data_IF_443104188112
#
_entry.id   IF_443104188112
#
_cell.length_a   1.000
_cell.length_b   1.000
_cell.length_c   1.000
_cell.angle_alpha   90.00
_cell.angle_beta   90.00
_cell.angle_gamma   90.00
#
_symmetry.space_group_name_H-M   'P 1'
#
loop_
_entity.id
_entity.type
_entity.pdbx_description
1 polymer ?
#
# COMPACT_ATOMS: atom_id res chain seq x y z
N UNK A 1 -8.67 35.75 -3.57
CA UNK A 1 -9.39 35.28 -1.64
C UNK A 1 -9.89 33.92 -1.59
N UNK A 2 -8.95 32.67 -1.75
CA UNK A 2 -9.45 31.56 -1.80
C UNK A 2 -8.77 30.97 -0.18
N UNK A 3 -7.40 31.54 -0.01
CA UNK A 3 -6.61 30.94 1.04
C UNK A 3 -7.29 31.00 2.38
N UNK A 4 -8.34 31.17 2.76
CA UNK A 4 -8.34 30.90 4.14
C UNK A 4 -9.67 30.17 4.45
N UNK A 5 -10.40 29.21 3.91
CA UNK A 5 -11.17 28.17 4.20
C UNK A 5 -10.75 27.15 4.70
N UNK A 6 -9.34 26.28 3.68
CA UNK A 6 -8.55 25.58 3.64
C UNK A 6 -8.22 25.38 5.24
N UNK A 7 -7.80 26.53 5.90
CA UNK A 7 -6.76 26.44 7.29
C UNK A 7 -8.16 26.21 7.76
N UNK A 8 -9.20 25.95 8.18
CA UNK A 8 -9.83 26.00 8.92
C UNK A 8 -10.95 24.53 9.31
N UNK A 9 -10.76 23.70 8.08
CA UNK A 9 -10.80 22.13 8.35
C UNK A 9 -10.05 21.39 9.17
N UNK A 10 -8.41 21.73 9.06
CA UNK A 10 -7.90 21.33 10.42
C UNK A 10 -7.68 21.69 11.54
N UNK A 11 -8.54 22.17 11.39
CA UNK A 11 -8.58 22.93 13.50
C UNK A 11 -9.83 22.27 13.82
N UNK A 12 -10.87 21.34 13.22
CA UNK A 12 -11.69 20.77 14.04
C UNK A 12 -11.42 19.49 14.53
N UNK A 13 -10.43 19.15 14.31
CA UNK A 13 -9.88 17.74 15.17
C UNK A 13 -8.81 18.51 16.34
N UNK A 14 -8.48 19.39 16.35
CA UNK A 14 -7.46 19.98 17.19
C UNK A 14 -8.12 20.72 18.32
N UNK A 15 -9.24 20.02 18.96
CA UNK A 15 -9.74 20.47 20.16
C UNK A 15 -9.35 18.83 21.44
N UNK A 16 -9.32 18.20 20.54
CA UNK A 16 -9.05 17.19 21.18
C UNK A 16 -7.65 16.44 21.33
N UNK A 17 -7.58 15.53 22.62
CA UNK A 17 -5.97 15.12 22.39
C UNK A 17 -4.99 14.50 21.78
N UNK A 18 -5.91 14.37 20.70
CA UNK A 18 -4.90 13.63 19.70
C UNK A 18 -4.64 15.23 18.40
N UNK A 19 -3.19 14.92 18.66
CA UNK A 19 -2.86 16.28 17.18
C UNK A 19 -2.76 15.21 15.82
N UNK A 20 -3.59 15.93 14.85
CA UNK A 20 -3.80 14.79 13.69
C UNK A 20 -3.02 15.63 12.66
N UNK A 21 -2.04 16.67 13.23
CA UNK A 21 -0.94 16.54 12.10
C UNK A 21 0.50 15.49 12.57
N UNK A 22 0.94 15.69 13.97
CA UNK A 22 1.91 14.59 14.50
C UNK A 22 1.42 13.27 14.38
N UNK A 23 -0.14 12.65 13.98
CA UNK A 23 -0.13 11.34 13.55
C UNK A 23 -0.02 11.26 12.24
N UNK A 24 -0.31 12.26 11.40
CA UNK A 24 -0.34 11.94 9.86
C UNK A 24 1.04 11.81 9.76
N UNK A 25 2.10 13.15 10.16
CA UNK A 25 3.57 12.93 10.67
C UNK A 25 3.90 11.66 10.76
N UNK A 26 3.56 10.98 11.84
CA UNK A 26 4.27 9.81 12.12
C UNK A 26 3.78 8.40 11.53
N UNK A 27 2.27 8.16 10.73
CA UNK A 27 2.02 7.31 9.71
C UNK A 27 2.54 7.74 8.49
N UNK A 28 3.05 8.78 7.50
CA UNK A 28 3.79 9.35 6.76
C UNK A 28 5.45 8.60 7.11
N UNK A 29 5.83 8.93 7.76
CA UNK A 29 7.15 8.71 7.83
C UNK A 29 7.61 7.27 8.07
N UNK A 30 6.38 6.36 9.26
CA UNK A 30 6.56 4.78 9.31
C UNK A 30 6.28 4.08 7.45
N UNK A 31 5.50 4.47 6.77
CA UNK A 31 4.98 4.13 5.70
C UNK A 31 6.35 4.18 4.31
N UNK A 32 6.90 5.53 4.67
CA UNK A 32 8.13 5.78 3.18
C UNK A 32 9.31 4.97 4.28
N UNK A 33 9.24 4.62 5.26
CA UNK A 33 10.63 3.70 5.42
C UNK A 33 10.41 2.28 5.29
N UNK A 34 9.18 1.48 5.28
CA UNK A 34 8.62 0.53 4.74
C UNK A 34 9.04 0.41 3.11
N UNK A 35 8.00 1.41 2.29
CA UNK A 35 7.96 1.61 0.69
C UNK A 35 10.11 1.92 0.42
N UNK A 36 10.52 2.62 0.76
CA UNK A 36 12.22 2.85 0.71
C UNK A 36 12.73 0.99 0.76
N UNK A 37 12.38 -0.01 1.99
CA UNK A 37 13.20 -1.10 2.44
C UNK A 37 12.56 -2.18 1.17
N UNK A 38 11.03 -2.00 0.88
CA UNK A 38 10.57 -2.66 -0.22
C UNK A 38 10.62 -2.77 -1.44
N UNK A 39 10.83 -1.28 -2.13
CA UNK A 39 11.53 -0.65 -3.25
C UNK A 39 12.69 -1.64 -3.57
N UNK A 40 13.45 -1.75 -2.38
CA UNK A 40 14.64 -2.24 -2.34
C UNK A 40 15.16 -3.24 -3.50
N UNK A 41 14.20 -4.36 -2.55
CA UNK A 41 13.72 -5.81 -2.99
C UNK A 41 12.86 -5.88 -4.36
N UNK A 42 11.75 -5.09 -4.37
CA UNK A 42 11.13 -5.45 -5.75
C UNK A 42 12.16 -4.67 -6.55
N UNK A 43 12.63 -3.70 -6.71
CA UNK A 43 13.61 -3.73 -8.32
C UNK A 43 14.78 -4.66 -8.15
N UNK A 44 15.51 -5.56 -7.24
CA UNK A 44 15.96 -6.20 -6.93
C UNK A 44 15.78 -7.65 -8.14
N UNK A 45 14.36 -7.83 -7.45
CA UNK A 45 14.09 -9.22 -7.91
C UNK A 45 13.12 -9.09 -9.36
N UNK A 46 12.55 -7.92 -9.82
CA UNK A 46 12.49 -7.64 -11.32
C UNK A 46 14.15 -7.51 -12.34
N UNK A 47 14.89 -6.70 -11.59
CA UNK A 47 16.17 -6.75 -12.27
C UNK A 47 16.66 -8.20 -12.97
N UNK A 48 16.53 -8.74 -11.78
CA UNK A 48 16.90 -10.34 -11.72
C UNK A 48 16.27 -11.07 -12.78
N UNK A 49 14.91 -11.22 -12.81
CA UNK A 49 14.06 -11.58 -13.37
C UNK A 49 14.33 -11.34 -14.98
N UNK A 50 14.45 -10.25 -15.30
CA UNK A 50 14.37 -9.42 -16.93
C UNK A 50 15.84 -10.54 -17.32
N UNK A 51 16.75 -10.10 -16.23
CA UNK A 51 18.12 -10.22 -16.55
C UNK A 51 18.64 -12.36 -17.06
N UNK A 52 17.15 -12.58 -16.14
CA UNK A 52 17.84 -14.35 -16.68
C UNK A 52 16.47 -14.63 -17.41
N UNK A 53 15.56 -14.29 -17.81
CA UNK A 53 14.62 -14.14 -19.29
C UNK A 53 15.56 -14.03 -20.36
N UNK A 54 16.34 -13.13 -20.40
CA UNK A 54 17.39 -12.37 -21.37
C UNK A 54 18.14 -13.00 -21.55
N UNK A 55 19.16 -13.63 -20.18
CA UNK A 55 19.97 -14.92 -20.62
C UNK A 55 19.26 -16.26 -21.40
N UNK A 56 18.13 -16.91 -21.41
CA UNK A 56 17.30 -17.53 -21.59
C UNK A 56 17.43 -17.63 -23.03
N UNK A 57 16.94 -16.31 -23.28
CA UNK A 57 16.60 -16.08 -24.81
C UNK A 57 17.35 -15.91 -25.68
N UNK A 58 18.78 -15.48 -25.08
CA UNK A 58 19.55 -15.36 -25.69
C UNK A 58 20.82 -16.85 -26.20
N UNK A 59 20.92 -18.01 -25.21
CA UNK A 59 21.05 -19.12 -24.89
C UNK A 59 20.42 -20.01 -26.01
N UNK A 60 19.33 -19.82 -25.68
CA UNK A 60 18.10 -20.66 -26.53
C UNK A 60 16.99 -20.46 -27.50
N UNK A 61 16.99 -18.90 -27.61
CA UNK A 61 15.92 -18.14 -28.35
C UNK A 61 14.61 -18.14 -28.28
N UNK A 62 14.54 -18.87 -27.01
CA UNK A 62 13.40 -19.19 -26.83
C UNK A 62 12.86 -18.15 -25.35
N UNK A 63 11.52 -17.85 -25.32
CA UNK A 63 10.57 -17.33 -24.42
C UNK A 63 9.41 -17.85 -24.21
N UNK A 64 9.11 -18.44 -23.03
CA UNK A 64 7.67 -18.89 -23.13
C UNK A 64 7.05 -18.04 -22.04
N UNK A 65 6.39 -17.05 -21.95
CA UNK A 65 5.53 -16.52 -21.32
C UNK A 65 5.00 -16.51 -20.17
N UNK A 66 4.37 -18.10 -20.57
CA UNK A 66 3.76 -18.95 -19.39
C UNK A 66 4.53 -19.45 -18.02
N UNK A 67 5.44 -19.96 -18.52
CA UNK A 67 6.75 -20.25 -17.53
C UNK A 67 7.37 -19.02 -17.16
N UNK A 68 7.20 -17.99 -17.60
CA UNK A 68 8.18 -16.21 -17.40
C UNK A 68 7.16 -16.27 -15.62
N UNK A 69 6.16 -16.37 -15.98
CA UNK A 69 4.76 -15.61 -15.26
C UNK A 69 4.91 -16.60 -13.98
N UNK A 70 4.47 -18.36 -14.16
CA UNK A 70 4.78 -19.35 -12.93
C UNK A 70 6.48 -18.21 -12.02
N UNK A 71 7.15 -18.89 -12.81
CA UNK A 71 9.00 -18.58 -12.08
C UNK A 71 8.37 -17.09 -11.54
N UNK A 72 8.27 -15.78 -11.78
CA UNK A 72 7.94 -15.18 -11.18
C UNK A 72 6.87 -14.79 -10.26
N UNK A 73 5.74 -15.22 -10.19
CA UNK A 73 5.06 -15.37 -9.36
C UNK A 73 5.56 -16.50 -8.38
N UNK A 74 6.60 -17.10 -8.54
CA UNK A 74 6.96 -17.95 -7.19
C UNK A 74 7.86 -17.46 -6.28
N UNK A 75 8.56 -16.29 -7.28
CA UNK A 75 9.65 -15.41 -6.48
C UNK A 75 8.69 -13.99 -5.73
N UNK A 76 7.78 -13.70 -6.32
CA UNK A 76 6.84 -12.08 -6.10
C UNK A 76 5.90 -12.44 -4.71
N UNK A 77 5.08 -13.58 -5.13
CA UNK A 77 3.84 -13.68 -4.03
C UNK A 77 5.07 -14.12 -2.37
N UNK A 78 6.01 -14.80 -2.43
CA UNK A 78 6.56 -14.99 -1.37
C UNK A 78 7.18 -13.22 -0.17
N UNK A 79 7.88 -12.71 -1.38
CA UNK A 79 8.08 -11.21 -0.90
C UNK A 79 6.90 -10.55 -0.99
N UNK A 80 5.82 -10.28 -1.10
CA UNK A 80 4.40 -9.91 -1.11
C UNK A 80 4.02 -10.00 0.66
N UNK A 81 3.86 -11.34 0.87
CA UNK A 81 3.49 -11.32 1.87
C UNK A 81 4.58 -11.12 3.19
N UNK A 82 5.77 -11.58 2.75
CA UNK A 82 7.00 -10.99 3.72
C UNK A 82 6.95 -9.55 3.93
N UNK A 83 6.87 -8.93 2.93
CA UNK A 83 6.22 -7.39 3.14
C UNK A 83 5.22 -7.10 4.23
N UNK A 84 3.72 -7.85 3.76
CA UNK A 84 2.78 -7.34 4.57
C UNK A 84 2.53 -7.54 6.17
N UNK A 85 3.21 -8.88 6.17
CA UNK A 85 3.75 -8.91 7.94
C UNK A 85 4.50 -7.65 8.41
N UNK A 86 5.68 -7.53 8.02
CA UNK A 86 6.25 -6.31 8.15
C UNK A 86 5.75 -5.44 8.24
N UNK A 87 4.74 -4.68 7.27
CA UNK A 87 3.54 -3.80 7.63
C UNK A 87 2.90 -3.92 8.54
N UNK A 88 2.33 -4.52 8.79
CA UNK A 88 1.37 -4.90 9.86
C UNK A 88 1.64 -4.51 11.05
N UNK A 89 3.14 -5.85 11.52
CA UNK A 89 3.84 -5.99 12.60
C UNK A 89 4.35 -4.05 13.25
N UNK A 90 4.68 -3.57 12.07
CA UNK A 90 5.16 -1.67 12.26
C UNK A 90 4.00 -1.16 12.48
N UNK A 91 2.82 -1.48 12.07
CA UNK A 91 1.89 -0.25 12.46
C UNK A 91 1.50 -0.73 14.18
N UNK A 92 1.18 -2.09 13.79
CA UNK A 92 0.23 -2.34 15.43
C UNK A 92 1.12 -1.85 16.35
N UNK A 93 2.83 -2.21 16.11
CA UNK A 93 3.52 -1.60 17.17
C UNK A 93 3.59 0.07 17.44
N UNK A 94 3.47 0.52 16.00
CA UNK A 94 3.22 2.04 16.55
C UNK A 94 2.24 2.55 16.91
N UNK A 95 1.30 1.44 16.92
CA UNK A 95 -0.40 1.91 17.46
C UNK A 95 -0.32 1.75 19.19
N UNK A 96 0.19 0.51 19.34
CA UNK A 96 0.70 0.14 20.80
C UNK A 96 1.25 1.41 21.59
N UNK A 97 2.44 1.72 20.26
CA UNK A 97 3.39 2.94 21.25
C UNK A 97 2.43 4.26 21.61
N UNK A 98 1.57 4.25 20.50
CA UNK A 98 1.04 5.46 20.26
C UNK A 98 -0.13 5.44 21.83
N UNK A 99 -0.79 4.48 22.01
CA UNK A 99 -2.04 3.94 22.99
C UNK A 99 -1.05 3.52 24.66
N UNK A 100 0.24 3.94 24.95
CA UNK A 100 0.68 3.64 25.76
C UNK A 100 -0.37 4.06 27.33
N UNK A 101 -1.14 2.57 27.38
CA UNK A 101 -1.95 2.60 28.91
C UNK A 101 -1.28 2.66 30.15
N UNK A 102 -0.64 3.50 30.13
CA UNK A 102 0.98 3.31 31.59
C UNK A 102 1.20 1.87 31.97
N UNK A 103 2.14 1.04 31.47
CA UNK A 103 2.10 0.38 32.01
C UNK A 103 2.87 0.44 33.49
N UNK A 104 1.92 -0.05 34.36
CA UNK A 104 1.87 -0.93 35.71
C UNK A 104 2.04 -2.22 35.13
N UNK A 105 3.26 -2.70 35.62
CA UNK A 105 4.15 -4.05 35.07
C UNK A 105 3.73 -5.41 35.49
N UNK A 106 2.20 -5.40 36.31
CA UNK A 106 1.44 -6.17 36.87
C UNK A 106 0.35 -6.67 35.75
N UNK A 107 -0.30 -6.02 35.28
CA UNK A 107 -1.38 -6.56 33.96
C UNK A 107 -1.08 -5.76 32.98
N UNK A 108 -0.15 -6.83 32.63
CA UNK A 108 0.06 -6.83 30.68
C UNK A 108 -1.53 -7.04 30.28
N UNK A 109 -2.21 -5.91 29.97
CA UNK A 109 -3.38 -5.48 28.97
C UNK A 109 -2.50 -5.67 27.38
N UNK A 110 -1.95 -6.76 27.32
CA UNK A 110 -1.61 -7.68 26.07
C UNK A 110 -2.80 -7.39 24.66
N UNK A 111 -2.96 -6.09 24.61
CA UNK A 111 -3.39 -5.75 23.08
C UNK A 111 -3.11 -6.81 22.03
N UNK A 112 -4.27 -7.16 21.55
CA UNK A 112 -4.16 -8.45 20.69
C UNK A 112 -3.95 -9.86 20.82
N UNK A 113 -4.81 -10.28 21.97
CA UNK A 113 -5.09 -11.43 22.72
C UNK A 113 -5.92 -12.33 21.83
N UNK A 114 -7.18 -11.33 21.51
CA UNK A 114 -8.21 -11.73 20.21
C UNK A 114 -7.81 -12.04 18.79
N UNK A 115 -6.82 -11.19 18.34
CA UNK A 115 -6.44 -11.38 16.87
C UNK A 115 -5.22 -12.33 16.57
N UNK A 116 -5.71 -12.80 15.59
CA UNK A 116 -5.17 -14.07 15.22
C UNK A 116 -4.34 -13.12 14.00
N UNK A 117 -2.73 -12.50 14.51
CA UNK A 117 -2.10 -12.20 13.31
C UNK A 117 -1.80 -12.96 11.88
N UNK A 118 -1.57 -14.05 12.35
CA UNK A 118 -1.63 -14.74 10.82
C UNK A 118 -2.47 -14.72 9.48
N UNK A 119 -3.75 -15.14 10.40
CA UNK A 119 -5.34 -15.12 10.02
C UNK A 119 -5.38 -13.92 9.23
N UNK A 120 -5.22 -12.67 10.17
CA UNK A 120 -5.19 -10.93 9.28
C UNK A 120 -4.50 -10.80 8.03
N UNK A 121 -3.29 -11.29 8.64
CA UNK A 121 -2.01 -11.09 7.35
C UNK A 121 -2.62 -11.62 6.43
N UNK A 122 -2.64 -13.47 6.07
CA UNK A 122 -3.26 -14.04 5.33
C UNK A 122 -4.50 -13.91 4.21
N UNK A 123 -5.77 -13.50 5.06
CA UNK A 123 -6.76 -13.05 5.00
C UNK A 123 -6.60 -11.55 3.85
N UNK A 124 -5.92 -10.62 4.35
CA UNK A 124 -5.44 -9.58 3.32
C UNK A 124 -5.01 -10.16 2.06
N UNK A 125 -3.12 -10.55 2.37
CA UNK A 125 -2.65 -11.35 1.27
C UNK A 125 -3.66 -11.64 0.47
N UNK A 126 -4.59 -12.66 0.61
CA UNK A 126 -5.62 -13.44 -0.10
C UNK A 126 -6.56 -12.28 -1.04
N UNK A 127 -7.08 -11.46 -0.25
CA UNK A 127 -7.36 -10.55 -1.20
C UNK A 127 -6.87 -9.92 -1.83
N UNK A 128 -5.04 -9.67 -2.33
CA UNK A 128 -4.59 -8.88 -2.88
C UNK A 128 -4.24 -9.94 -4.13
N UNK A 129 -4.18 -11.25 -4.54
CA UNK A 129 -3.69 -12.11 -4.83
C UNK A 129 -3.98 -12.06 -6.56
N UNK A 130 -5.35 -11.95 -7.23
CA UNK A 130 -6.08 -11.76 -8.32
C UNK A 130 -4.92 -10.43 -9.12
N UNK A 131 -4.56 -9.31 -8.14
CA UNK A 131 -4.24 -8.18 -8.89
C UNK A 131 -2.31 -8.38 -8.90
N UNK A 132 -2.04 -8.89 -7.75
CA UNK A 132 -0.69 -9.01 -7.48
C UNK A 132 -0.11 -10.43 -8.92
N UNK A 133 -1.23 -11.18 -8.83
CA UNK A 133 -0.81 -12.03 -10.39
C UNK A 133 -0.95 -11.36 -11.40
N UNK A 134 -1.88 -10.52 -11.72
CA UNK A 134 -1.50 -9.49 -12.89
C UNK A 134 -0.72 -8.51 -13.02
N UNK A 135 0.38 -8.67 -11.94
CA UNK A 135 1.62 -7.73 -12.13
C UNK A 135 2.43 -8.30 -12.98
N UNK A 136 2.79 -9.83 -12.08
CA UNK A 136 3.57 -10.56 -12.71
C UNK A 136 3.11 -11.24 -14.41
N UNK A 137 2.18 -11.29 -14.67
CA UNK A 137 1.22 -11.87 -16.38
C UNK A 137 1.56 -10.74 -16.98
N UNK A 138 1.59 -9.26 -16.62
CA UNK A 138 1.73 -7.98 -17.30
C UNK A 138 2.89 -8.01 -18.03
N UNK A 139 3.94 -7.96 -17.04
CA UNK A 139 5.32 -7.98 -17.09
C UNK A 139 6.03 -8.91 -18.18
N UNK A 140 5.80 -9.83 -17.93
CA UNK A 140 5.82 -11.50 -18.74
C UNK A 140 5.45 -11.26 -20.14
N UNK A 141 4.25 -10.85 -20.41
CA UNK A 141 3.75 -10.76 -21.33
C UNK A 141 3.99 -9.30 -22.26
N UNK A 142 4.73 -8.62 -22.17
CA UNK A 142 5.08 -6.85 -22.21
C UNK A 142 6.55 -7.59 -22.70
N UNK A 143 6.97 -8.59 -21.76
CA UNK A 143 8.28 -8.41 -22.75
C UNK A 143 8.44 -9.80 -24.30
N UNK A 144 7.25 -10.58 -24.00
CA UNK A 144 6.92 -11.70 -24.94
C UNK A 144 6.54 -10.51 -26.52
N UNK A 145 5.45 -9.53 -25.94
CA UNK A 145 5.43 -8.90 -27.02
C UNK A 145 6.55 -7.90 -28.19
N UNK A 146 7.11 -7.20 -27.07
CA UNK A 146 8.55 -6.89 -27.55
C UNK A 146 9.53 -7.67 -27.72
N UNK A 147 9.63 -9.27 -27.61
CA UNK A 147 10.37 -10.24 -28.70
C UNK A 147 9.82 -10.28 -29.64
N UNK A 148 8.36 -10.40 -30.14
CA UNK A 148 7.60 -10.94 -31.19
C UNK A 148 7.70 -9.59 -31.87
N UNK A 149 7.69 -8.19 -31.65
CA UNK A 149 8.03 -6.81 -32.48
C UNK A 149 9.45 -7.07 -33.08
N UNK A 150 10.12 -7.48 -32.26
CA UNK A 150 11.62 -7.63 -32.95
C UNK A 150 12.05 -8.46 -33.86
N UNK A 151 10.89 -9.51 -33.74
CA UNK A 151 11.74 -10.77 -34.94
C UNK A 151 10.72 -10.53 -35.86
N UNK A 152 9.61 -9.54 -35.67
CA UNK A 152 8.48 -9.39 -37.16
C UNK A 152 9.67 -8.27 -37.68
N UNK A 153 10.08 -7.37 -37.01
CA UNK A 153 10.94 -6.47 -37.64
C UNK A 153 12.64 -7.11 -38.39
N UNK A 154 12.55 -8.31 -37.84
CA UNK A 154 13.66 -8.95 -38.83
C UNK A 154 14.79 -8.72 -37.64
N UNK A 155 14.76 -8.45 -36.45
CA UNK A 155 15.79 -8.13 -35.64
C UNK A 155 16.80 -9.29 -35.33
N UNK A 156 18.30 -9.07 -35.24
CA UNK A 156 18.82 -10.44 -34.70
C UNK A 156 18.33 -10.53 -32.88
N UNK A 157 18.37 -12.00 -33.08
CA UNK A 157 18.65 -12.41 -31.44
C UNK A 157 19.65 -11.11 -30.12
N UNK A 158 20.40 -10.98 -30.56
CA UNK A 158 21.53 -9.82 -29.70
C UNK A 158 20.48 -8.55 -29.85
N UNK A 159 19.95 -8.14 -31.10
CA UNK A 159 19.58 -7.00 -31.02
C UNK A 159 18.17 -6.93 -30.62
N UNK A 160 17.33 -7.89 -30.47
CA UNK A 160 16.23 -8.50 -29.62
C UNK A 160 16.67 -8.24 -28.08
N UNK A 161 17.60 -9.09 -27.99
CA UNK A 161 18.30 -9.31 -26.22
C UNK A 161 18.53 -7.87 -25.63
N UNK A 162 18.69 -6.71 -26.69
CA UNK A 162 19.19 -5.35 -26.10
C UNK A 162 17.80 -4.32 -26.14
N UNK A 163 17.14 -4.94 -27.22
CA UNK A 163 16.11 -3.57 -27.35
C UNK A 163 15.35 -4.26 -25.94
N UNK A 164 14.88 -5.53 -25.40
CA UNK A 164 14.45 -5.65 -24.16
C UNK A 164 14.78 -5.23 -23.10
N UNK A 165 16.17 -5.53 -23.30
CA UNK A 165 17.05 -4.84 -21.96
C UNK A 165 16.83 -3.58 -21.49
N UNK A 166 16.79 -2.70 -22.90
CA UNK A 166 17.19 -1.26 -22.90
C UNK A 166 15.57 -0.41 -22.31
N UNK A 167 14.43 -1.28 -23.17
CA UNK A 167 13.20 -1.15 -22.21
C UNK A 167 12.67 -1.28 -20.93
N UNK A 168 13.17 -3.06 -20.53
CA UNK A 168 12.50 -2.81 -19.01
C UNK A 168 13.07 -3.23 -17.88
N UNK A 169 14.72 -2.71 -17.99
CA UNK A 169 15.28 -2.29 -16.81
C UNK A 169 15.07 -0.93 -16.41
N UNK A 170 14.76 -0.21 -16.81
CA UNK A 170 14.10 1.52 -16.41
C UNK A 170 12.60 0.96 -16.02
N UNK A 171 12.27 0.25 -16.89
CA UNK A 171 10.59 -0.03 -16.74
C UNK A 171 10.30 -0.68 -15.24
N UNK A 172 11.10 -1.36 -14.54
CA UNK A 172 11.45 -2.49 -13.29
C UNK A 172 11.60 -1.15 -12.43
N UNK A 173 12.45 -0.45 -12.63
CA UNK A 173 12.42 0.68 -11.50
C UNK A 173 11.35 1.19 -11.18
N UNK A 174 10.59 2.02 -12.37
CA UNK A 174 9.38 2.80 -11.92
C UNK A 174 8.20 1.69 -11.59
N UNK A 175 8.14 0.64 -12.06
CA UNK A 175 7.25 -0.38 -11.62
C UNK A 175 7.00 -0.70 -10.15
N UNK A 176 8.41 -0.98 -9.41
CA UNK A 176 9.15 -1.14 -8.60
C UNK A 176 8.94 -0.18 -7.51
N UNK A 177 8.82 0.64 -7.53
CA UNK A 177 8.35 2.28 -7.24
C UNK A 177 6.86 2.21 -6.69
N UNK A 178 6.00 2.08 -7.86
CA UNK A 178 4.98 1.99 -7.84
C UNK A 178 4.15 1.19 -7.09
N UNK A 179 4.69 0.07 -7.27
CA UNK A 179 4.20 -1.02 -6.77
C UNK A 179 4.79 -0.94 -4.99
N UNK A 180 5.68 -0.96 -4.78
CA UNK A 180 6.14 -0.27 -2.93
C UNK A 180 5.17 0.41 -2.90
N UNK A 181 5.21 1.85 -3.04
CA UNK A 181 3.88 2.74 -2.89
C UNK A 181 2.73 2.60 -2.59
N UNK A 182 2.16 2.02 -3.32
CA UNK A 182 0.82 1.45 -3.62
C UNK A 182 0.28 0.56 -2.40
N UNK A 183 1.31 -0.74 -2.36
CA UNK A 183 0.74 -2.08 -1.64
C UNK A 183 1.36 -1.63 -0.22
N UNK A 184 2.44 -0.71 0.14
CA UNK A 184 3.11 -0.43 1.82
C UNK A 184 1.48 0.73 2.12
N UNK A 185 1.30 1.28 1.38
CA UNK A 185 0.26 2.28 1.67
C UNK A 185 -1.14 1.45 2.03
N UNK A 186 -1.58 0.53 1.27
CA UNK A 186 -3.04 -0.13 0.73
C UNK A 186 -2.70 -1.01 2.36
N UNK A 187 -1.61 -1.73 2.50
CA UNK A 187 -1.50 -2.65 3.77
C UNK A 187 -1.56 -1.96 4.68
N UNK A 188 -0.75 -0.53 4.86
CA UNK A 188 -0.55 -0.36 6.50
C UNK A 188 -1.72 0.75 6.51
N UNK A 189 -2.54 1.02 5.78
CA UNK A 189 -3.99 2.01 5.91
C UNK A 189 -5.15 0.02 6.46
N UNK A 190 -4.96 -0.78 5.87
CA UNK A 190 -5.85 -2.06 6.15
C UNK A 190 -5.58 -2.29 7.72
N UNK A 191 -4.13 -2.15 8.33
CA UNK A 191 -3.83 -3.17 9.27
C UNK A 191 -4.47 -1.76 10.18
N UNK A 192 -3.65 -0.79 9.96
CA UNK A 192 -4.07 0.39 11.29
C UNK A 192 -6.09 0.58 11.19
N UNK A 193 -6.68 0.15 10.15
CA UNK A 193 -8.03 0.33 10.60
C UNK A 193 -8.94 -1.28 11.23
N UNK A 194 -7.89 -2.41 11.14
CA UNK A 194 -8.40 -3.07 11.98
C UNK A 194 -8.17 -3.34 13.26
N UNK A 195 -6.76 -2.40 13.91
CA UNK A 195 -6.39 -2.10 14.67
C UNK A 195 -6.71 -1.36 15.48
N UNK A 196 -7.62 -0.43 14.99
CA UNK A 196 -8.97 0.44 16.03
C UNK A 196 -10.07 -0.01 15.86
N UNK A 197 -10.64 -1.16 14.96
CA UNK A 197 -11.89 -1.33 14.84
C UNK A 197 -11.53 -2.84 16.06
N UNK A 198 -10.03 -3.74 16.56
CA UNK A 198 -10.26 -4.41 17.71
C UNK A 198 -10.46 -3.73 18.41
N UNK A 199 -9.61 -2.31 18.80
CA UNK A 199 -9.56 -1.80 19.80
C UNK A 199 -10.83 -1.42 20.18
N UNK A 200 -11.46 -0.58 19.29
CA UNK A 200 -13.08 -0.50 19.96
C UNK A 200 -13.81 -1.09 20.42
N UNK A 201 -13.69 -2.73 19.86
CA UNK A 201 -14.49 -3.85 20.23
C UNK A 201 -14.19 -4.34 21.74
N UNK A 202 -12.48 -4.31 22.06
CA UNK A 202 -11.83 -4.85 23.11
C UNK A 202 -12.27 -3.02 24.66
N UNK A 203 -12.37 -2.08 24.39
CA UNK A 203 -12.82 -1.10 24.78
C UNK A 203 -13.76 -1.38 25.18
N UNK A 204 -14.67 -1.31 24.43
CA UNK A 204 -16.54 -0.94 24.26
C UNK A 204 -16.42 0.62 24.30
N UNK A 205 -15.74 1.00 23.56
CA UNK A 205 -15.76 2.30 23.29
C UNK A 205 -16.25 2.67 21.40
N UNK A 206 -16.56 3.73 21.45
CA UNK A 206 -17.14 4.29 19.92
C UNK A 206 -15.24 5.05 19.00
N UNK A 207 -15.01 4.33 18.22
CA UNK A 207 -14.12 5.04 17.61
C UNK A 207 -14.32 5.72 16.12
N UNK A 208 -14.16 7.02 16.39
CA UNK A 208 -14.48 7.87 14.75
C UNK A 208 -13.10 7.95 14.18
N UNK A 209 -13.32 7.83 12.68
CA UNK A 209 -12.20 8.19 11.96
C UNK A 209 -11.98 9.40 11.22
N UNK A 210 -10.95 10.18 10.65
CA UNK A 210 -11.26 11.15 9.91
C UNK A 210 -10.15 10.83 8.29
N UNK A 211 -10.82 11.20 7.10
CA UNK A 211 -9.79 10.96 6.09
C UNK A 211 -9.46 12.45 5.48
N UNK A 212 -7.85 12.39 5.74
CA UNK A 212 -6.47 13.28 5.75
C UNK A 212 -5.73 12.98 4.60
N UNK A 213 -6.22 14.33 3.79
CA UNK A 213 -5.42 13.71 2.19
C UNK A 213 -4.02 15.00 2.45
N UNK A 214 -3.26 14.31 1.73
CA UNK A 214 -2.19 15.11 1.82
C UNK A 214 -1.99 16.08 0.41
N UNK A 215 -2.21 17.28 0.58
CA UNK A 215 -2.50 18.26 -0.38
C UNK A 215 -1.51 18.81 -0.72
N UNK A 216 -0.28 18.72 -2.25
CA UNK A 216 -0.11 18.88 -2.96
C UNK A 216 -0.39 18.58 -4.59
N UNK A 217 0.47 18.93 -5.46
CA UNK A 217 0.18 19.06 -7.10
C UNK A 217 -0.05 17.63 -7.55
N UNK A 218 -0.25 16.43 -6.26
CA UNK A 218 -0.36 15.29 -6.89
C UNK A 218 -1.53 15.20 -6.42
N UNK A 219 -1.96 15.58 -5.07
CA UNK A 219 -3.42 15.14 -4.76
C UNK A 219 -4.38 14.98 -5.34
N UNK A 220 -5.26 14.06 -5.74
CA UNK A 220 -6.90 13.98 -6.98
C UNK A 220 -7.68 15.01 -5.95
N UNK A 221 -8.21 15.98 -6.93
CA UNK A 221 -9.38 16.26 -6.87
C UNK A 221 -10.41 16.01 -5.40
N UNK A 222 -10.79 14.58 -5.67
CA UNK A 222 -11.96 13.81 -5.37
C UNK A 222 -11.29 13.72 -3.93
N UNK A 223 -9.52 13.38 -3.60
CA UNK A 223 -9.33 12.83 -2.29
C UNK A 223 -9.04 14.50 -1.39
N UNK A 224 -9.03 15.21 -2.38
CA UNK A 224 -8.98 16.95 -1.31
C UNK A 224 -10.20 17.03 -0.84
N UNK A 225 -11.78 16.65 -1.98
CA UNK A 225 -12.54 17.09 -1.20
C UNK A 225 -12.89 16.00 -0.48
N UNK A 226 -12.95 15.18 -0.66
CA UNK A 226 -12.64 13.87 0.40
C UNK A 226 -12.26 14.44 1.73
N UNK A 227 -10.78 15.12 2.38
CA UNK A 227 -10.25 15.60 3.42
C UNK A 227 -11.11 16.28 4.19
N UNK A 228 -11.35 15.71 5.41
CA UNK A 228 -11.78 16.40 6.90
C UNK A 228 -13.37 15.77 6.66
N UNK A 229 -13.81 14.90 6.08
CA UNK A 229 -14.77 14.17 6.24
C UNK A 229 -14.41 12.93 7.77
N UNK A 230 -15.51 12.93 8.74
CA UNK A 230 -15.65 12.02 9.90
C UNK A 230 -16.78 11.25 9.32
N UNK A 231 -16.59 10.35 10.16
CA UNK A 231 -17.26 9.25 10.08
C UNK A 231 -17.12 7.88 10.90
N UNK A 232 -18.25 7.45 11.54
CA UNK A 232 -17.71 6.13 12.50
C UNK A 232 -16.50 5.04 11.79
N UNK A 233 -15.99 4.17 12.99
CA UNK A 233 -15.14 3.61 12.13
C UNK A 233 -15.85 2.41 11.29
N UNK A 234 -17.17 2.18 11.69
CA UNK A 234 -17.80 1.04 10.64
C UNK A 234 -18.58 1.64 9.38
N UNK A 235 -18.23 3.12 9.46
CA UNK A 235 -19.15 3.77 8.26
C UNK A 235 -18.21 3.67 7.09
N UNK A 236 -18.46 4.24 5.58
CA UNK A 236 -17.59 4.62 4.77
C UNK A 236 -17.41 5.88 4.78
N UNK A 237 -16.19 6.50 4.17
CA UNK A 237 -15.93 7.35 3.00
C UNK A 237 -16.59 7.58 1.64
N UNK A 238 -17.12 8.87 1.64
CA UNK A 238 -17.65 8.87 -0.25
C UNK A 238 -16.53 9.56 -1.03
N UNK A 239 -15.63 8.89 -1.57
CA UNK A 239 -14.50 9.38 -2.45
C UNK A 239 -14.82 9.57 -3.84
N UNK A 240 -15.24 10.92 -4.16
CA UNK A 240 -14.86 10.40 -6.00
C UNK A 240 -16.75 9.57 -6.39
N UNK A 241 -17.72 9.77 -6.15
CA UNK A 241 -18.90 8.61 -5.86
C UNK A 241 -18.05 7.62 -5.13
N UNK A 242 -17.72 6.80 -4.75
CA UNK A 242 -17.05 5.40 -4.22
C UNK A 242 -17.30 5.52 -2.92
N UNK A 243 -17.94 4.52 -2.22
CA UNK A 243 -17.65 4.30 -0.78
C UNK A 243 -16.52 3.64 -0.98
N UNK A 244 -15.85 3.98 0.64
CA UNK A 244 -14.45 3.25 0.94
C UNK A 244 -14.10 3.61 2.46
N UNK A 245 -13.42 2.91 3.27
CA UNK A 245 -13.46 2.54 4.75
C UNK A 245 -12.01 2.83 5.11
N UNK A 246 -11.47 3.04 4.30
CA UNK A 246 -10.15 3.56 4.22
C UNK A 246 -9.08 4.15 3.29
N UNK A 247 -8.51 4.77 3.03
CA UNK A 247 -7.89 5.49 2.26
C UNK A 247 -6.40 3.77 1.43
N UNK A 248 -7.30 3.65 0.38
CA UNK A 248 -6.49 2.61 -0.17
C UNK A 248 -7.16 1.25 0.07
N UNK A 249 -8.55 1.48 0.42
CA UNK A 249 -9.47 0.44 0.01
C UNK A 249 -10.07 0.07 -1.23
N UNK A 250 -9.47 -1.63 -1.11
CA UNK A 250 -9.90 -1.81 -2.94
C UNK A 250 -11.28 -1.71 -3.72
N UNK A 251 -11.82 -1.33 -2.83
CA UNK A 251 -13.76 -0.66 -2.69
C UNK A 251 -13.38 0.66 -4.32
N UNK A 252 -12.32 1.33 -3.57
CA UNK A 252 -12.02 2.62 -4.47
C UNK A 252 -11.34 2.72 -5.84
N UNK A 253 -11.29 1.36 -6.21
CA UNK A 253 -10.51 0.92 -7.92
C UNK A 253 -9.20 1.33 -7.28
N UNK A 254 -8.54 1.42 -9.11
CA UNK A 254 -7.34 1.81 -9.39
C UNK A 254 -6.98 3.09 -9.31
N UNK A 255 -8.47 3.87 -9.71
CA UNK A 255 -8.26 5.22 -9.98
C UNK A 255 -8.24 5.87 -8.32
N UNK A 256 -8.66 5.24 -7.47
CA UNK A 256 -8.38 6.34 -6.18
C UNK A 256 -7.30 5.22 -4.98
N UNK A 257 -6.73 4.21 -5.87
CA UNK A 257 -6.07 3.24 -4.89
C UNK A 257 -4.82 3.62 -5.09
N UNK A 258 -4.53 3.58 -6.64
CA UNK A 258 -2.40 3.44 -6.94
C UNK A 258 -2.33 5.02 -6.38
N UNK A 259 -0.71 4.94 -5.71
CA UNK A 259 -0.44 5.75 -5.39
C UNK A 259 -0.92 7.18 -4.22
N UNK A 260 -2.08 6.50 -3.89
CA UNK A 260 -2.82 7.38 -2.77
C UNK A 260 -1.53 7.49 -1.72
N UNK A 261 -1.90 8.75 -0.97
CA UNK A 261 -1.16 8.82 0.18
C UNK A 261 -1.95 9.80 1.31
N UNK A 262 -3.12 9.70 1.06
CA UNK A 262 -4.28 9.82 2.20
C UNK A 262 -3.72 9.10 3.49
N UNK A 263 -4.34 10.01 4.19
CA UNK A 263 -3.94 9.17 6.10
C UNK A 263 -5.41 9.32 6.70
N UNK A 264 -5.51 7.94 7.14
CA UNK A 264 -6.87 8.04 8.51
C UNK A 264 -6.35 8.41 10.09
N UNK A 265 -7.06 9.11 10.35
CA UNK A 265 -6.68 9.38 11.70
C UNK A 265 -7.60 8.49 12.85
N UNK A 266 -7.90 8.43 13.63
CA UNK A 266 -8.86 7.62 13.97
C UNK A 266 -8.46 8.35 16.07
N UNK A 267 -9.43 7.98 16.41
CA UNK A 267 -10.05 8.87 17.62
C UNK A 267 -11.24 8.26 18.49
N UNK A 268 -10.80 8.03 19.84
CA UNK A 268 -11.65 7.78 20.77
C UNK A 268 -12.97 8.74 20.80
N UNK A 269 -13.98 8.43 20.79
CA UNK A 269 -15.43 9.38 20.62
C UNK A 269 -15.94 10.48 22.01
N UNK A 270 -14.85 9.67 23.22
CA UNK A 270 -14.69 10.62 24.61
C UNK A 270 -13.34 11.42 25.02
N UNK A 271 -12.32 11.21 23.18
CA UNK A 271 -11.05 12.23 23.26
C UNK A 271 -11.59 14.06 22.52
N UNK A 272 -12.65 13.50 21.97
CA UNK A 272 -13.33 14.86 20.79
C UNK A 272 -14.02 15.21 22.29
N UNK A 273 -13.66 16.90 22.66
CA UNK A 273 -14.04 17.71 23.13
C UNK A 273 -14.93 18.27 22.50
N UNK A 274 -16.44 18.53 22.86
CA UNK A 274 -17.47 19.69 21.92
C UNK A 274 -17.37 20.80 22.84
#
# INVERSE_FOLDING_TARGET
>A
MIRNKQSNQFNTFVQGRVNTRAEVRRQLVLRNNLEKRFYRNLNTMFRKFVNVQLYLYKEFGLYEPQTAVQTLNEEFMPVMLSHYKRVFQAIYKSNEDKYDFGRKADEAFVFGRSIDFETLVNTYFTSRELVLSGITERLANRISETIDIGRADGLTLQQITKLVSDKFLPISRSRAALIARTETHNAASFANHSYHKTLQEDLGTKMLKQWVATIDARTRPTHATASGQITDIDETFLVGGTEMKFAGDSAGGAKNVINCRCVIVYVDERDMIV
#
